data_IF_894087807996
#
_entry.id   IF_894087807996
#
_cell.length_a   1.000
_cell.length_b   1.000
_cell.length_c   1.000
_cell.angle_alpha   90.00
_cell.angle_beta   90.00
_cell.angle_gamma   90.00
#
_symmetry.space_group_name_H-M   'P 1'
#
loop_
_entity.id
_entity.type
_entity.pdbx_description
1 polymer ?
#
# COMPACT_ATOMS: atom_id res chain seq x y z
N UNK A 1 4.61 8.77 0.09
CA UNK A 1 3.18 8.08 -0.48
C UNK A 1 2.52 7.34 0.69
N UNK A 2 3.27 6.94 1.38
CA UNK A 2 2.57 6.10 2.73
C UNK A 2 1.86 6.71 3.41
N UNK A 3 2.30 8.07 3.97
CA UNK A 3 1.96 9.27 4.57
C UNK A 3 0.82 9.73 3.77
N UNK A 4 0.47 9.41 2.55
CA UNK A 4 -0.90 9.54 2.50
C UNK A 4 -1.95 8.88 2.50
N UNK A 5 -1.74 7.70 2.94
CA UNK A 5 -2.64 6.61 3.36
C UNK A 5 -2.43 6.75 5.12
N UNK A 6 -1.82 7.57 5.72
CA UNK A 6 -1.93 7.66 7.05
C UNK A 6 -2.38 8.48 7.36
N UNK A 7 -2.42 9.68 6.41
CA UNK A 7 -3.55 11.22 6.68
C UNK A 7 -4.99 10.69 6.16
N UNK A 8 -5.59 9.67 5.17
CA UNK A 8 -6.46 8.94 5.17
C UNK A 8 -6.69 8.38 5.91
N UNK A 9 -6.44 6.94 6.68
CA UNK A 9 -6.87 6.49 7.90
C UNK A 9 -6.84 7.79 9.01
N UNK A 10 -6.15 8.60 9.27
CA UNK A 10 -6.15 9.47 10.30
C UNK A 10 -7.31 10.49 10.74
N UNK A 11 -7.68 10.57 9.13
CA UNK A 11 -9.00 11.65 8.85
C UNK A 11 -10.18 10.76 9.07
N UNK A 12 -10.25 9.35 9.27
CA UNK A 12 -11.61 8.78 8.96
C UNK A 12 -11.45 8.05 10.79
N UNK A 13 -10.60 8.02 11.68
CA UNK A 13 -10.63 7.91 12.98
C UNK A 13 -9.53 6.36 13.10
N UNK A 14 -9.64 5.56 11.82
CA UNK A 14 -9.12 4.46 12.16
C UNK A 14 -9.63 3.51 10.86
N UNK A 15 -8.66 2.59 10.22
CA UNK A 15 -8.23 2.04 8.53
C UNK A 15 -9.65 1.19 8.63
N UNK A 16 -10.75 1.07 9.40
CA UNK A 16 -11.73 0.20 9.54
C UNK A 16 -12.76 1.26 8.58
N UNK A 17 -12.98 2.71 10.02
CA UNK A 17 -13.42 3.51 9.19
C UNK A 17 -13.77 3.96 7.88
N UNK A 18 -12.07 4.40 8.05
CA UNK A 18 -11.81 4.46 5.88
C UNK A 18 -12.05 3.33 4.92
N UNK A 19 -12.39 2.54 5.31
CA UNK A 19 -12.40 1.21 4.61
C UNK A 19 -14.05 1.22 3.89
N UNK A 20 -14.69 1.42 5.20
CA UNK A 20 -16.41 1.47 4.95
C UNK A 20 -16.69 2.62 4.62
N UNK A 21 -16.06 4.07 4.84
CA UNK A 21 -16.23 5.20 3.56
C UNK A 21 -16.09 5.01 2.55
N UNK A 22 -17.24 5.43 1.08
CA UNK A 22 -16.85 5.26 -0.12
C UNK A 22 -15.79 6.33 -0.15
N UNK A 23 -15.75 7.44 0.04
CA UNK A 23 -14.52 8.10 -0.44
C UNK A 23 -13.05 7.71 0.28
N UNK A 24 -13.23 7.43 1.30
CA UNK A 24 -12.09 7.12 1.95
C UNK A 24 -11.51 5.53 1.59
N UNK A 25 -12.39 5.04 1.47
CA UNK A 25 -12.26 3.44 0.88
C UNK A 25 -11.14 3.61 -0.72
N UNK A 26 -12.36 4.53 -1.89
CA UNK A 26 -11.49 4.81 -2.88
C UNK A 26 -10.08 5.34 -2.90
N UNK A 27 -9.65 6.22 -2.00
CA UNK A 27 -9.15 7.29 -1.99
C UNK A 27 -7.52 6.13 -0.88
N UNK A 28 -7.99 5.22 -0.39
CA UNK A 28 -6.89 4.43 -0.28
C UNK A 28 -6.72 3.37 -1.05
N UNK A 29 -7.34 2.20 -2.02
CA UNK A 29 -7.26 1.25 -3.12
C UNK A 29 -6.13 2.35 -4.08
N UNK A 30 -6.90 3.36 -4.74
CA UNK A 30 -6.03 4.44 -5.46
C UNK A 30 -4.37 4.56 -4.70
N UNK A 31 -4.29 5.06 -3.16
CA UNK A 31 -2.88 4.86 -2.73
C UNK A 31 -2.56 3.65 -3.26
N UNK A 32 -2.55 2.59 -2.36
CA UNK A 32 -2.15 1.53 -2.53
C UNK A 32 -1.61 1.04 -3.91
N UNK A 33 -2.25 1.10 -4.84
CA UNK A 33 -2.30 1.00 -6.56
C UNK A 33 -1.57 1.55 -6.97
N UNK A 34 -1.34 3.21 -6.50
CA UNK A 34 0.22 4.10 -6.61
C UNK A 34 1.45 3.32 -6.13
N UNK A 35 1.40 2.76 -4.82
CA UNK A 35 2.55 2.45 -4.47
C UNK A 35 3.24 1.22 -5.37
N UNK A 36 2.15 0.45 -6.06
CA UNK A 36 2.36 -1.16 -6.33
C UNK A 36 2.93 -0.30 -7.74
N UNK A 37 2.57 0.45 -8.41
CA UNK A 37 2.88 1.14 -9.60
C UNK A 37 4.22 1.41 -9.86
N UNK A 38 4.39 1.89 -8.65
CA UNK A 38 5.74 2.87 -8.73
C UNK A 38 6.85 1.35 -7.87
N UNK A 39 6.62 0.80 -7.53
CA UNK A 39 7.77 -0.09 -6.63
C UNK A 39 8.13 -1.21 -7.82
N UNK A 40 7.29 -1.44 -8.63
CA UNK A 40 7.25 -2.16 -9.95
C UNK A 40 7.98 -1.35 -11.08
N UNK A 41 7.69 -0.25 -11.40
CA UNK A 41 8.15 0.84 -12.20
C UNK A 41 9.87 1.12 -11.59
N UNK A 42 10.43 1.20 -10.19
CA UNK A 42 11.70 1.47 -10.07
C UNK A 42 12.61 0.34 -10.06
N UNK A 43 13.84 0.76 -10.50
CA UNK A 43 14.66 -0.55 -11.25
C UNK A 43 15.34 -0.87 -10.67
N UNK A 44 15.17 -2.45 -10.75
CA UNK A 44 15.61 -3.24 -10.04
C UNK A 44 16.63 -3.06 -9.19
N UNK A 45 17.95 -2.51 -9.54
CA UNK A 45 19.00 -2.27 -9.09
C UNK A 45 18.54 -1.54 -7.16
N UNK A 46 17.97 -0.55 -7.95
CA UNK A 46 17.42 0.21 -6.66
C UNK A 46 16.43 -0.74 -5.67
N UNK A 47 15.27 -1.83 -5.65
CA UNK A 47 15.05 -2.58 -5.18
C UNK A 47 15.78 -3.56 -4.35
N UNK A 48 16.76 -4.25 -5.10
CA UNK A 48 17.52 -5.14 -4.27
C UNK A 48 19.17 -4.33 -3.46
N UNK A 49 19.17 -2.91 -3.66
CA UNK A 49 19.96 -2.42 -2.83
C UNK A 49 19.18 -2.02 -1.48
N UNK A 50 18.07 -1.78 -1.51
CA UNK A 50 16.75 -1.35 -0.60
C UNK A 50 16.25 -2.97 -0.04
N UNK A 51 16.59 -3.87 -0.69
CA UNK A 51 15.98 -5.12 0.12
C UNK A 51 14.48 -5.32 0.18
N UNK A 52 14.04 -4.62 -1.04
CA UNK A 52 12.36 -4.56 -1.46
C UNK A 52 11.82 -5.53 -1.97
N UNK A 53 12.46 -6.54 -2.44
CA UNK A 53 12.05 -7.55 -3.63
C UNK A 53 10.62 -8.25 -2.95
N UNK A 54 10.60 -8.82 -1.91
CA UNK A 54 9.29 -8.85 -1.77
C UNK A 54 7.92 -7.70 -0.90
N UNK A 55 8.69 -6.67 -0.95
CA UNK A 55 7.26 -5.66 -1.40
C UNK A 55 6.88 -5.14 -2.61
N UNK A 56 8.02 -5.11 -3.48
CA UNK A 56 7.66 -4.77 -5.04
C UNK A 56 6.71 -5.95 -5.48
N UNK A 57 7.20 -7.34 -5.02
CA UNK A 57 6.37 -8.37 -5.40
C UNK A 57 4.54 -8.20 -4.87
N UNK A 58 5.00 -7.83 -3.70
CA UNK A 58 3.18 -8.48 -3.32
C UNK A 58 2.67 -6.86 -3.54
N UNK A 59 3.36 -5.90 -3.56
CA UNK A 59 2.67 -4.56 -4.15
C UNK A 59 2.00 -4.22 -5.26
N UNK A 60 2.89 -5.35 -6.02
CA UNK A 60 2.42 -5.54 -7.59
C UNK A 60 1.36 -6.19 -7.62
N UNK A 61 1.28 -7.70 -7.08
CA UNK A 61 0.16 -8.07 -6.74
C UNK A 61 -0.50 -8.05 -6.30
N UNK A 62 -0.98 -7.20 -5.02
CA UNK A 62 -1.93 -6.05 -4.36
C UNK A 62 -2.49 -5.13 -5.20
N UNK A 63 -1.71 -4.35 -6.34
CA UNK A 63 -2.41 -3.61 -7.28
C UNK A 63 -3.67 -4.09 -8.49
N UNK A 64 -2.89 -5.52 -8.87
CA UNK A 64 -3.66 -6.11 -9.51
C UNK A 64 -4.80 -6.88 -9.11
N UNK A 65 -5.25 -7.23 -7.90
CA UNK A 65 -6.03 -7.09 -6.99
C UNK A 65 -7.23 -6.24 -6.82
N UNK A 66 -6.52 -5.00 -6.71
CA UNK A 66 -7.50 -3.97 -6.68
C UNK A 66 -7.96 -3.81 -7.98
N UNK A 67 -7.31 -3.85 -9.14
CA UNK A 67 -7.49 -2.86 -9.85
C UNK A 67 -8.88 -4.12 -11.11
N UNK A 68 -8.15 -5.60 -10.71
CA UNK A 68 -8.69 -6.27 -11.49
C UNK A 68 -10.24 -7.31 -11.37
N UNK A 69 -10.29 -7.37 -9.97
CA UNK A 69 -11.55 -8.02 -9.14
C UNK A 69 -12.62 -7.14 -9.39
N UNK A 70 -12.93 -7.47 -10.30
CA UNK A 70 -14.68 -7.12 -10.58
C UNK A 70 -15.71 -7.48 -9.95
N UNK A 71 -15.97 -8.75 -8.85
CA UNK A 71 -16.30 -8.75 -7.94
C UNK A 71 -16.67 -8.47 -6.46
N UNK A 72 -15.43 -7.14 -6.60
CA UNK A 72 -14.94 -6.43 -5.48
C UNK A 72 -13.73 -7.04 -4.23
N UNK A 73 -13.09 -5.73 -3.97
CA UNK A 73 -11.37 -6.16 -3.07
C UNK A 73 -11.70 -6.28 -1.81
N UNK A 74 -11.34 -7.70 -1.52
CA UNK A 74 -11.35 -8.18 -0.34
C UNK A 74 -10.87 -6.84 1.23
N UNK A 75 -11.81 -6.23 1.56
CA UNK A 75 -11.36 -5.37 2.68
C UNK A 75 -10.43 -5.96 3.94
N UNK A 76 -10.45 -6.94 4.28
CA UNK A 76 -10.20 -7.57 5.27
C UNK A 76 -8.60 -7.69 4.92
N UNK A 77 -8.10 -8.48 3.48
CA UNK A 77 -6.83 -8.14 2.94
C UNK A 77 -6.13 -7.06 3.07
N UNK A 78 -7.10 -5.64 2.97
CA UNK A 78 -6.33 -4.83 2.63
C UNK A 78 -6.08 -3.91 4.01
N UNK A 79 -7.04 -3.70 4.97
CA UNK A 79 -6.88 -3.57 6.07
C UNK A 79 -5.50 -4.18 6.77
N UNK A 80 -5.27 -5.50 6.36
CA UNK A 80 -3.91 -6.14 6.80
C UNK A 80 -2.62 -5.56 5.58
N UNK A 81 -3.00 -5.10 4.23
CA UNK A 81 -1.63 -4.35 4.30
C UNK A 81 -1.25 -3.13 4.45
N UNK A 82 -2.37 -2.47 5.00
CA UNK A 82 -2.05 -0.96 5.70
C UNK A 82 -1.88 -1.01 7.09
N UNK A 83 -2.15 -2.36 7.90
CA UNK A 83 -1.67 -2.20 9.23
C UNK A 83 -0.46 -2.57 9.39
N UNK A 84 -0.06 -3.72 8.56
CA UNK A 84 0.68 -4.49 8.92
C UNK A 84 2.46 -4.18 7.69
N UNK A 85 1.66 -4.41 6.28
CA UNK A 85 2.95 -4.18 5.15
C UNK A 85 3.58 -3.15 5.60
N UNK A 86 2.43 -1.50 5.07
CA UNK A 86 3.20 -0.25 5.05
C UNK A 86 3.98 0.29 6.18
N UNK A 87 3.68 0.05 7.23
CA UNK A 87 4.67 -0.11 8.64
C UNK A 87 5.77 -0.49 8.76
N UNK A 88 5.83 -1.58 8.19
CA UNK A 88 7.09 -2.75 7.91
C UNK A 88 8.16 -2.01 7.27
N UNK A 89 7.49 -1.48 5.46
CA UNK A 89 7.96 -1.46 4.58
C UNK A 89 8.95 -0.07 4.80
N UNK A 90 7.87 0.88 5.15
CA UNK A 90 8.24 2.62 5.96
C UNK A 90 9.63 2.27 7.03
N UNK A 91 9.58 0.93 7.56
CA UNK A 91 10.71 1.05 8.71
C UNK A 91 12.32 0.66 7.64
N UNK A 92 11.95 -0.13 6.89
CA UNK A 92 12.98 -0.76 6.06
C UNK A 92 13.44 0.71 5.42
N UNK A 93 12.87 1.33 4.46
CA UNK A 93 12.93 2.66 4.15
C UNK A 93 13.82 4.01 4.33
N UNK A 94 12.99 4.06 6.11
CA UNK A 94 13.75 4.85 7.15
C UNK A 94 15.61 4.43 7.62
N UNK A 95 15.43 3.09 7.47
CA UNK A 95 16.77 2.94 7.72
C UNK A 95 17.47 2.63 6.45
N UNK A 96 17.64 3.10 5.36
CA UNK A 96 18.50 2.98 4.47
C UNK A 96 18.41 4.73 4.06
N UNK A 97 17.55 5.31 4.63
CA UNK A 97 17.92 7.26 4.36
C UNK A 97 18.69 8.07 5.46
N UNK A 98 19.11 6.63 6.66
CA UNK A 98 19.86 7.34 7.88
C UNK A 98 21.42 6.84 7.35
#
# INVERSE_FOLDING_TARGET
>A
MIEKIEFIVKRHGDVVSALEDTEGQLALLMAISQIGETLNKTEQKVITDLGLEVEQKGAYETRNFIVHDYDGVDLYLIEKVITEYFPAMKTKLERFAS
#
